data_IF_832062636685
#
_entry.id   IF_832062636685
#
_cell.length_a   1.000
_cell.length_b   1.000
_cell.length_c   1.000
_cell.angle_alpha   90.00
_cell.angle_beta   90.00
_cell.angle_gamma   90.00
#
_symmetry.space_group_name_H-M   'P 1'
#
loop_
_entity.id
_entity.type
_entity.pdbx_description
1 polymer ?
#
# COMPACT_ATOMS: atom_id res chain seq x y z
N UNK A 1 1.77 -4.24 0.12
CA UNK A 1 2.27 -3.51 1.39
C UNK A 1 2.53 -2.29 1.17
N UNK A 2 2.72 -1.83 2.92
CA UNK A 2 3.22 0.23 2.37
C UNK A 2 4.34 0.15 3.62
N UNK A 3 5.11 1.48 2.96
CA UNK A 3 6.06 1.46 3.81
C UNK A 3 5.97 3.37 3.91
N UNK A 4 6.85 3.05 5.13
CA UNK A 4 7.19 4.37 5.45
C UNK A 4 8.24 4.98 4.66
N UNK A 5 8.56 6.49 4.92
CA UNK A 5 9.29 7.24 4.23
C UNK A 5 11.29 6.96 5.16
N UNK A 6 11.29 6.55 5.86
CA UNK A 6 12.42 5.69 6.88
C UNK A 6 12.41 4.15 6.40
N UNK A 7 12.19 3.84 5.36
CA UNK A 7 12.02 2.16 4.57
C UNK A 7 10.93 0.95 5.51
N UNK A 8 10.36 1.41 6.59
CA UNK A 8 9.65 0.74 7.84
C UNK A 8 8.26 -0.01 7.05
N UNK A 9 8.36 -1.16 7.19
CA UNK A 9 7.24 -1.65 6.87
C UNK A 9 5.96 -1.36 7.67
N UNK A 10 5.32 -1.20 7.63
CA UNK A 10 4.00 -0.04 8.32
C UNK A 10 2.46 -1.62 8.18
N UNK A 11 2.43 -2.10 6.97
CA UNK A 11 1.08 -3.20 7.10
C UNK A 11 1.46 -3.73 5.67
N UNK A 12 0.82 -5.03 5.50
CA UNK A 12 0.16 -5.68 4.53
C UNK A 12 -1.19 -5.60 4.07
N UNK A 13 -1.50 -4.92 3.06
CA UNK A 13 -3.10 -4.82 2.76
C UNK A 13 -3.96 -5.97 2.60
N UNK A 14 -3.72 -6.80 1.59
CA UNK A 14 -3.80 -8.00 1.01
C UNK A 14 -2.83 -8.68 1.00
N UNK A 15 -2.86 -10.32 1.36
CA UNK A 15 -1.53 -11.14 1.29
C UNK A 15 -2.00 -12.24 0.48
N UNK A 16 -1.67 -13.19 -0.62
CA UNK A 16 -2.57 -13.93 -1.16
C UNK A 16 -2.84 -14.03 -3.00
N UNK A 17 -3.08 -15.14 -3.61
CA UNK A 17 -3.49 -14.88 -4.72
C UNK A 17 -4.83 -14.73 -5.17
N UNK A 18 -5.12 -13.58 -5.77
CA UNK A 18 -6.07 -13.01 -6.14
C UNK A 18 -6.34 -13.60 -7.59
N UNK A 19 -7.68 -13.73 -8.43
CA UNK A 19 -8.42 -14.08 -9.18
C UNK A 19 -7.98 -13.12 -10.23
N UNK A 20 -7.82 -12.99 -11.53
CA UNK A 20 -7.63 -12.49 -12.83
C UNK A 20 -9.49 -11.28 -12.28
N UNK A 21 -9.46 -9.89 -12.74
CA UNK A 21 -10.05 -9.13 -12.60
C UNK A 21 -9.39 -7.83 -11.98
N UNK A 22 -10.91 -7.01 -12.01
CA UNK A 22 -10.68 -5.94 -10.96
C UNK A 22 -10.68 -5.97 -9.67
N UNK A 23 -9.79 -5.67 -8.73
CA UNK A 23 -9.44 -5.32 -6.96
C UNK A 23 -9.99 -3.88 -6.74
N UNK A 24 -11.05 -3.77 -5.54
CA UNK A 24 -11.09 -2.66 -4.79
C UNK A 24 -10.51 -2.84 -3.42
N UNK A 25 -9.67 -2.45 -3.08
CA UNK A 25 -9.05 -2.07 -1.71
C UNK A 25 -9.46 -0.80 -0.96
N UNK A 26 -10.19 -1.13 0.28
CA UNK A 26 -10.44 0.24 0.89
C UNK A 26 -9.10 -0.04 1.56
N UNK A 27 -8.22 1.46 1.65
CA UNK A 27 -7.00 2.02 2.58
C UNK A 27 -7.74 2.33 3.81
N UNK A 28 -7.47 2.32 5.08
CA UNK A 28 -7.48 2.92 6.28
C UNK A 28 -6.43 3.77 6.64
N UNK A 29 -6.69 4.95 6.57
CA UNK A 29 -5.41 5.96 6.66
C UNK A 29 -5.44 6.16 8.43
N UNK A 30 -6.35 5.91 9.04
CA UNK A 30 -6.44 6.03 10.84
C UNK A 30 -5.60 5.13 11.75
N UNK A 31 -4.78 6.51 12.70
CA UNK A 31 -3.63 5.96 12.86
C UNK A 31 -2.14 6.58 12.54
N UNK A 32 -2.18 6.69 11.14
CA UNK A 32 -1.16 6.92 10.63
C UNK A 32 -0.88 8.36 10.62
N UNK A 33 0.56 9.15 10.86
CA UNK A 33 0.98 10.33 11.16
C UNK A 33 0.80 11.34 9.96
N UNK A 34 0.80 12.32 9.82
CA UNK A 34 1.00 13.41 8.30
C UNK A 34 2.15 12.85 7.67
N UNK A 35 2.31 12.83 6.78
CA UNK A 35 3.59 12.22 5.95
C UNK A 35 3.41 11.90 4.59
N UNK A 36 3.95 10.89 4.29
CA UNK A 36 4.69 10.26 2.30
C UNK A 36 4.63 8.66 3.16
N UNK A 37 3.72 8.05 2.33
CA UNK A 37 3.67 6.89 2.16
C UNK A 37 3.63 6.40 0.55
N UNK A 38 4.16 5.01 0.87
CA UNK A 38 4.64 4.36 -0.23
C UNK A 38 3.76 2.64 -0.34
N UNK A 39 2.97 2.70 -1.18
CA UNK A 39 2.21 1.53 -1.43
C UNK A 39 2.66 0.16 -2.64
N UNK A 40 3.01 -0.36 -2.58
CA UNK A 40 3.66 -1.34 -3.20
C UNK A 40 2.55 -2.58 -3.79
N UNK A 41 2.01 -2.82 -5.05
CA UNK A 41 1.77 -3.59 -5.56
C UNK A 41 2.62 -4.59 -6.10
N UNK A 42 2.53 -5.94 -6.19
CA UNK A 42 3.06 -6.62 -6.71
C UNK A 42 2.24 -8.19 -7.22
N UNK A 43 1.64 -8.31 -8.91
CA UNK A 43 1.36 -9.35 -9.02
C UNK A 43 2.02 -10.53 -9.89
N UNK A 44 2.56 -11.52 -10.13
CA UNK A 44 3.42 -12.20 -11.05
C UNK A 44 4.70 -11.25 -11.30
N UNK A 45 4.74 -11.11 -12.74
CA UNK A 45 5.99 -10.08 -12.61
C UNK A 45 5.91 -8.73 -12.64
N UNK A 46 4.70 -8.27 -12.22
CA UNK A 46 3.98 -7.01 -12.53
C UNK A 46 4.51 -6.40 -10.99
N UNK A 47 4.99 -4.89 -11.07
CA UNK A 47 5.19 -4.45 -9.55
C UNK A 47 4.69 -3.01 -10.25
N UNK A 48 3.58 -2.37 -8.87
CA UNK A 48 3.47 -0.94 -9.53
C UNK A 48 3.97 -0.34 -7.60
N UNK A 49 4.03 0.92 -8.02
CA UNK A 49 4.27 1.93 -6.52
C UNK A 49 3.26 2.85 -6.71
N UNK A 50 3.05 3.11 -5.86
CA UNK A 50 2.23 4.30 -5.59
C UNK A 50 2.01 5.35 -4.22
N UNK A 51 2.61 6.35 -4.69
CA UNK A 51 2.66 7.40 -3.67
C UNK A 51 1.67 7.93 -2.67
N UNK A 52 1.48 7.91 -1.97
CA UNK A 52 0.15 8.58 -0.59
C UNK A 52 0.72 9.81 0.13
N UNK A 53 0.19 11.09 0.10
CA UNK A 53 0.64 12.06 1.22
C UNK A 53 -0.74 12.13 1.95
N UNK A 54 -0.28 11.53 3.55
CA UNK A 54 -1.62 11.64 4.43
C UNK A 54 -1.71 12.98 4.74
N UNK A 55 -2.36 14.04 4.79
CA UNK A 55 -2.56 15.34 6.31
C UNK A 55 -3.67 15.04 6.89
N UNK A 56 -3.19 15.72 7.86
CA UNK A 56 -4.05 15.80 9.21
C UNK A 56 -4.97 16.96 9.54
#
# INVERSE_FOLDING_TARGET
MYYDILGREVAILLDGETSAGRHQLKFNAEGLGSGVYFFRLSAGKYSATIKMIVNK
#
